data_IF_966681133917
#
_entry.id   IF_966681133917
#
_cell.length_a   1.000
_cell.length_b   1.000
_cell.length_c   1.000
_cell.angle_alpha   90.00
_cell.angle_beta   90.00
_cell.angle_gamma   90.00
#
_symmetry.space_group_name_H-M   'P 1'
#
loop_
_entity.id
_entity.type
_entity.pdbx_description
1 polymer ?
#
# COMPACT_ATOMS: atom_id res chain seq x y z
N UNK A 1 2.59 4.72 -14.51
CA UNK A 1 1.55 4.12 -13.31
C UNK A 1 1.75 6.05 -12.27
N UNK A 2 0.41 5.94 -10.81
CA UNK A 2 1.30 6.68 -10.34
C UNK A 2 0.93 6.55 -9.06
N UNK A 3 1.76 6.48 -8.07
CA UNK A 3 1.44 6.49 -6.72
C UNK A 3 1.64 8.22 -6.15
N UNK A 4 0.47 7.62 -5.22
CA UNK A 4 0.33 9.00 -4.68
C UNK A 4 0.26 8.42 -3.16
N UNK A 5 0.72 9.08 -1.91
CA UNK A 5 1.20 8.61 -0.86
C UNK A 5 -0.03 10.29 0.19
N UNK A 6 -0.25 9.33 0.90
CA UNK A 6 -1.60 9.72 1.54
C UNK A 6 -1.25 9.82 3.07
N UNK A 7 -0.42 9.51 3.79
CA UNK A 7 -0.06 9.03 4.82
C UNK A 7 1.05 8.05 5.02
N UNK A 8 1.80 8.42 6.36
CA UNK A 8 3.11 7.44 6.59
C UNK A 8 3.73 8.32 8.11
N UNK A 9 4.99 7.23 8.39
CA UNK A 9 5.33 7.66 9.28
C UNK A 9 6.66 6.94 9.24
N UNK A 10 7.74 7.75 9.43
CA UNK A 10 9.12 6.88 10.03
C UNK A 10 9.18 6.76 11.55
N UNK A 11 10.51 5.61 11.70
CA UNK A 11 11.10 5.01 12.49
C UNK A 11 12.07 4.40 12.88
N UNK A 12 12.96 4.58 13.84
CA UNK A 12 14.08 4.01 13.89
C UNK A 12 13.68 2.47 14.45
N UNK A 13 12.63 1.82 14.83
CA UNK A 13 12.51 0.61 14.76
C UNK A 13 13.35 -0.28 14.06
N UNK A 14 13.68 -1.39 13.97
CA UNK A 14 14.10 -2.28 12.88
C UNK A 14 12.98 -2.48 12.12
N UNK A 15 13.42 -2.87 10.75
CA UNK A 15 12.67 -3.45 9.67
C UNK A 15 11.88 -5.30 10.48
N UNK A 16 12.82 -5.61 11.11
CA UNK A 16 12.30 -7.35 11.64
C UNK A 16 11.11 -7.01 12.67
N UNK A 17 11.44 -5.97 13.04
CA UNK A 17 10.27 -5.67 14.49
C UNK A 17 9.03 -5.17 13.67
N UNK A 18 8.90 -4.23 13.22
CA UNK A 18 7.94 -3.62 12.24
C UNK A 18 7.11 -4.86 11.25
N UNK A 19 7.95 -5.69 10.86
CA UNK A 19 7.46 -6.70 9.99
C UNK A 19 6.61 -7.49 11.09
N UNK A 20 7.43 -8.52 11.42
CA UNK A 20 6.67 -9.26 12.73
C UNK A 20 5.12 -8.47 13.53
N UNK A 21 5.50 -7.45 14.20
CA UNK A 21 4.41 -6.59 14.48
C UNK A 21 2.97 -6.26 13.74
N UNK A 22 3.43 -6.03 12.51
CA UNK A 22 2.78 -5.83 11.51
C UNK A 22 1.90 -7.21 10.95
N UNK A 23 2.52 -7.63 10.46
CA UNK A 23 2.15 -9.16 9.60
C UNK A 23 1.34 -10.08 11.37
N UNK A 24 1.60 -9.72 12.72
CA UNK A 24 0.78 -10.40 13.32
C UNK A 24 -0.81 -9.99 13.25
N UNK A 25 -0.88 -9.01 12.18
CA UNK A 25 -2.38 -8.02 12.27
C UNK A 25 -3.04 -8.31 11.30
N UNK A 26 -2.29 -8.02 10.28
CA UNK A 26 -2.70 -7.99 8.92
C UNK A 26 -1.14 -8.80 8.25
N UNK A 27 -2.18 -9.31 7.22
CA UNK A 27 -1.52 -10.26 5.85
C UNK A 27 -0.57 -9.45 4.92
N UNK A 28 0.65 -8.83 5.13
CA UNK A 28 1.51 -8.12 4.45
C UNK A 28 2.49 -9.33 3.63
N UNK A 29 2.98 -8.74 2.64
CA UNK A 29 3.84 -9.76 1.78
C UNK A 29 4.90 -9.30 1.17
N UNK A 30 6.41 -9.80 1.13
CA UNK A 30 7.06 -9.13 0.49
C UNK A 30 7.82 -8.99 -0.87
N UNK A 31 7.89 -7.89 -1.26
CA UNK A 31 7.97 -7.79 -2.94
C UNK A 31 9.42 -7.25 -2.94
N UNK A 32 10.80 -7.83 -3.46
CA UNK A 32 11.86 -7.17 -3.11
C UNK A 32 12.43 -7.02 -1.76
N UNK A 33 12.76 -5.63 -1.64
CA UNK A 33 13.30 -5.34 0.02
C UNK A 33 12.08 -4.75 0.63
N UNK A 34 10.73 -4.62 -0.06
CA UNK A 34 9.76 -3.64 0.83
C UNK A 34 9.24 -4.96 0.96
N UNK A 35 7.92 -4.53 1.98
CA UNK A 35 6.64 -5.81 2.83
C UNK A 35 5.67 -3.99 2.05
N UNK A 36 4.61 -5.10 2.04
CA UNK A 36 3.52 -4.66 0.92
C UNK A 36 1.86 -5.07 1.67
N UNK A 37 0.99 -4.61 1.87
CA UNK A 37 -0.11 -4.52 1.98
C UNK A 37 -1.19 -4.33 1.27
N UNK A 38 -1.85 -4.83 0.23
CA UNK A 38 -3.05 -4.01 -0.57
C UNK A 38 -4.71 -4.56 -0.19
N UNK A 39 -5.17 -3.79 0.92
CA UNK A 39 -6.59 -4.24 1.14
C UNK A 39 -8.00 -4.17 0.75
N UNK A 40 -7.75 -2.64 -0.42
CA UNK A 40 -8.56 -2.56 -0.84
C UNK A 40 -8.11 -2.48 -2.79
N UNK A 41 -8.97 -2.96 -3.54
CA UNK A 41 -9.03 -2.93 -5.07
C UNK A 41 -10.07 -2.24 -5.44
N UNK A 42 -9.99 -1.36 -6.65
CA UNK A 42 -11.23 -0.28 -7.71
C UNK A 42 -10.55 -0.76 -9.25
N UNK A 43 -11.60 -1.75 -9.36
CA UNK A 43 -11.37 -2.37 -10.83
C UNK A 43 -11.21 -1.18 -12.15
N UNK A 44 -12.01 -0.53 -12.14
CA UNK A 44 -12.30 0.39 -13.09
C UNK A 44 -12.56 1.66 -12.19
N UNK A 45 -12.71 3.44 -13.38
CA UNK A 45 -12.95 4.57 -12.81
C UNK A 45 -13.94 4.84 -11.93
N UNK A 46 -15.23 3.97 -12.40
CA UNK A 46 -16.50 3.85 -11.82
C UNK A 46 -17.32 2.56 -11.15
N UNK A 47 -16.34 1.88 -10.72
CA UNK A 47 -16.11 1.02 -9.66
C UNK A 47 -16.06 1.44 -8.10
N UNK A 48 -16.76 0.27 -7.21
CA UNK A 48 -16.80 0.99 -5.73
C UNK A 48 -14.82 0.07 -5.37
N UNK A 49 -14.45 0.81 -4.77
CA UNK A 49 -13.37 -0.16 -3.89
C UNK A 49 -14.30 -1.09 -3.08
N UNK A 50 -13.34 -2.51 -3.04
CA UNK A 50 -13.57 -3.79 -2.80
C UNK A 50 -12.63 -4.20 -2.55
N UNK A 51 -12.78 -5.18 -1.19
CA UNK A 51 -11.65 -5.89 -0.56
C UNK A 51 -10.79 -6.99 -1.97
N UNK A 52 -9.63 -6.47 -1.80
CA UNK A 52 -8.67 -7.24 -2.64
C UNK A 52 -8.20 -8.77 -2.35
N UNK A 53 -9.16 -9.54 -2.82
CA UNK A 53 -9.12 -10.92 -2.62
C UNK A 53 -7.62 -11.85 -3.20
N UNK A 54 -7.10 -10.98 -4.03
CA UNK A 54 -6.06 -11.26 -5.14
C UNK A 54 -4.68 -10.43 -4.52
N UNK A 55 -4.78 -9.92 -2.76
CA UNK A 55 -3.60 -8.76 -2.93
C UNK A 55 -1.68 -9.49 -3.12
N UNK A 56 -2.14 -11.14 -2.68
CA UNK A 56 -0.62 -11.25 -2.92
C UNK A 56 -0.14 -12.14 -3.93
N UNK A 57 -1.15 -12.36 -4.92
CA UNK A 57 -1.10 -13.05 -6.16
C UNK A 57 -0.28 -12.64 -7.43
N UNK A 58 -0.47 -10.89 -7.77
CA UNK A 58 0.25 -10.30 -9.00
C UNK A 58 -0.30 -8.85 -8.74
N UNK A 59 0.94 -8.18 -9.16
CA UNK A 59 0.76 -6.56 -8.89
C UNK A 59 0.83 -5.77 -10.08
N UNK A 60 0.52 -6.60 -11.32
CA UNK A 60 -0.33 -5.95 -12.44
C UNK A 60 -1.58 -5.52 -12.36
N UNK A 61 -1.87 -4.36 -11.95
CA UNK A 61 -3.25 -3.44 -12.51
C UNK A 61 -3.50 -3.17 -13.67
N UNK A 62 -4.78 -3.47 -13.83
CA UNK A 62 -5.36 -3.16 -15.24
C UNK A 62 -5.16 -1.63 -15.18
N UNK A 63 -5.44 -0.82 -16.62
CA UNK A 63 -4.92 0.27 -16.79
C UNK A 63 -5.65 1.61 -16.35
N UNK A 64 -7.37 0.86 -15.74
CA UNK A 64 -7.97 1.44 -15.10
C UNK A 64 -8.88 1.44 -13.86
N UNK A 65 -7.31 0.55 -13.34
CA UNK A 65 -7.52 0.12 -11.75
C UNK A 65 -6.64 0.67 -10.75
N UNK A 66 -6.89 0.84 -9.52
CA UNK A 66 -6.28 1.24 -8.29
C UNK A 66 -6.27 0.56 -7.27
N UNK A 67 -5.44 0.64 -6.50
CA UNK A 67 -5.07 -0.08 -5.07
C UNK A 67 -4.74 1.17 -3.81
N UNK A 68 -5.58 0.79 -2.65
CA UNK A 68 -4.69 1.15 -1.60
C UNK A 68 -4.20 0.31 -1.13
N UNK A 69 -2.31 0.55 -0.80
CA UNK A 69 -1.69 0.09 -0.12
C UNK A 69 -1.08 0.31 1.43
N UNK A 70 -0.48 -0.39 1.79
CA UNK A 70 -0.02 0.10 2.85
C UNK A 70 1.64 -0.81 2.70
N UNK A 71 2.79 0.31 2.74
CA UNK A 71 4.25 -0.11 2.00
C UNK A 71 5.13 0.10 3.14
N UNK A 72 6.10 -0.65 3.65
CA UNK A 72 6.74 -0.85 4.53
C UNK A 72 8.30 -1.09 3.88
N UNK A 73 9.35 0.17 3.96
CA UNK A 73 10.79 0.16 3.13
C UNK A 73 11.76 1.03 4.01
N UNK A 74 12.66 0.54 3.48
CA UNK A 74 13.65 1.43 3.92
C UNK A 74 14.11 2.50 3.19
N UNK A 75 14.24 3.62 3.60
CA UNK A 75 15.11 4.95 2.66
C UNK A 75 16.70 4.38 2.36
N UNK A 76 17.16 5.22 1.12
CA UNK A 76 18.86 5.10 1.09
C UNK A 76 19.62 5.18 2.28
N UNK A 77 18.73 6.06 3.38
CA UNK A 77 19.61 6.22 5.11
C UNK A 77 18.88 5.44 5.71
N UNK A 78 18.62 4.05 5.57
CA UNK A 78 17.99 2.86 6.28
C UNK A 78 17.24 3.44 7.60
N UNK A 79 16.89 4.15 7.22
CA UNK A 79 15.19 4.90 8.07
C UNK A 79 14.67 3.61 7.14
N UNK A 80 13.61 3.42 8.66
CA UNK A 80 12.25 2.51 8.29
C UNK A 80 10.94 3.27 8.03
N UNK A 81 10.27 3.35 6.81
CA UNK A 81 8.95 4.21 6.30
C UNK A 81 7.51 3.01 6.11
N UNK A 82 7.20 3.20 6.91
CA UNK A 82 5.65 2.70 6.76
C UNK A 82 4.30 4.13 5.94
N UNK A 83 4.02 3.56 4.84
CA UNK A 83 3.30 4.77 3.97
C UNK A 83 1.87 4.21 3.86
N UNK A 84 0.88 4.64 3.49
CA UNK A 84 -0.50 4.28 2.75
C UNK A 84 -0.16 4.95 1.31
N UNK A 85 -0.81 4.39 0.27
CA UNK A 85 -0.34 4.89 -0.90
C UNK A 85 -1.55 4.40 -1.40
N UNK A 86 -1.93 5.25 -2.57
CA UNK A 86 -3.00 4.70 -3.95
C UNK A 86 -1.85 4.53 -4.95
N UNK A 87 -2.09 3.47 -5.53
CA UNK A 87 -1.53 3.25 -6.69
C UNK A 87 -2.49 3.04 -8.10
N UNK A 88 -2.17 3.17 -8.69
CA UNK A 88 -2.79 3.15 -10.33
C UNK A 88 -2.93 4.38 -10.96
N UNK A 89 -4.60 4.13 -11.85
CA UNK A 89 -5.34 5.32 -12.12
C UNK A 89 -6.00 6.23 -11.57
N UNK A 90 -5.47 7.10 -10.82
CA UNK A 90 -6.89 8.05 -9.39
C UNK A 90 -6.44 8.94 -10.41
N UNK A 91 -8.05 9.59 -10.00
CA UNK A 91 -8.07 10.82 -10.48
C UNK A 91 -8.25 11.58 -9.23
N UNK A 92 -7.73 12.85 -9.73
CA UNK A 92 -7.23 13.91 -8.12
C UNK A 92 -8.51 14.12 -7.60
N UNK A 93 -10.03 14.01 -7.82
CA UNK A 93 -11.01 15.08 -7.40
C UNK A 93 -11.56 14.03 -5.93
N UNK A 94 -10.88 12.94 -5.77
CA UNK A 94 -12.10 12.12 -4.88
C UNK A 94 -11.31 11.59 -3.34
N UNK A 95 -10.49 12.90 -2.53
CA UNK A 95 -10.30 12.24 -1.38
C UNK A 95 -10.83 13.23 -0.21
N UNK A 96 -11.90 12.62 0.38
CA UNK A 96 -12.34 13.04 1.72
C UNK A 96 -12.07 11.52 2.57
N UNK A 97 -11.16 12.01 3.41
CA UNK A 97 -10.59 10.75 4.41
C UNK A 97 -11.63 11.05 5.61
N UNK A 98 -12.45 10.07 6.17
CA UNK A 98 -13.01 10.14 7.38
C UNK A 98 -11.80 9.63 8.27
N UNK A 99 -11.03 10.60 9.02
CA UNK A 99 -10.10 10.34 10.22
C UNK A 99 -10.88 9.43 11.48
#
# INVERSE_FOLDING_TARGET
MVNTIFGGFETTQSLEEVVRYTSSRIAIIKVGNTYIYSPMIRHNLQSKWVFNEHATQDYNLEPNAAEKMLIIEKDEQEVLFVSCTLQGNVTMKTYTMWV
#
